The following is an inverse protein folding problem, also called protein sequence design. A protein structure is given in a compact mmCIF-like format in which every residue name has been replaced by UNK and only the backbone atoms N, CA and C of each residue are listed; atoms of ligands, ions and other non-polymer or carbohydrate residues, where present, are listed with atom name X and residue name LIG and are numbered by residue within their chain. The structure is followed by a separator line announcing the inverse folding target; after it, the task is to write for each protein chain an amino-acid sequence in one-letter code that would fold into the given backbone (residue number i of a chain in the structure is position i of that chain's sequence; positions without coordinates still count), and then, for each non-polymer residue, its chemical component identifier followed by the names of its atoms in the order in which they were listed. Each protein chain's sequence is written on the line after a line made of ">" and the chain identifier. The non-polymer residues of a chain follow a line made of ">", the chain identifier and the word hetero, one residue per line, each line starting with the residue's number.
data_IF_004721914364
#
_entry.id   IF_004721914364
#
_cell.length_a   1.000
_cell.length_b   1.000
_cell.length_c   1.000
_cell.angle_alpha   90.00
_cell.angle_beta   90.00
_cell.angle_gamma   90.00
#
_symmetry.space_group_name_H-M   'P 1'
#
loop_
_entity.id
_entity.type
_entity.pdbx_description
1 polymer ?
#
# COMPACT_ATOMS: atom_id res chain seq x y z
N UNK A 1 -8.96 0.58 -15.71
CA UNK A 1 -7.62 0.67 -16.12
C UNK A 1 -7.32 -0.32 -14.99
N UNK A 2 -6.07 -1.24 -15.39
CA UNK A 2 -5.61 -2.29 -14.01
C UNK A 2 -5.14 -1.58 -12.92
N UNK A 3 -5.58 -1.99 -11.58
CA UNK A 3 -5.07 -1.27 -10.17
C UNK A 3 -4.78 -2.22 -9.52
N UNK A 4 -3.78 -2.15 -8.38
CA UNK A 4 -4.07 -3.09 -7.04
C UNK A 4 -5.20 -2.84 -6.19
N UNK A 5 -6.05 -4.07 -5.67
CA UNK A 5 -6.57 -3.71 -5.11
C UNK A 5 -6.51 -4.76 -3.69
N UNK A 6 -7.29 -4.52 -2.57
CA UNK A 6 -6.34 -5.16 -1.65
C UNK A 6 -7.90 -5.82 -0.60
N UNK A 7 -7.46 -7.01 0.26
CA UNK A 7 -8.45 -7.46 1.28
C UNK A 7 -8.33 -7.35 2.91
N UNK A 8 -8.15 -6.29 3.23
CA UNK A 8 -8.25 -6.20 4.71
C UNK A 8 -8.29 -7.81 5.79
N UNK A 9 -9.52 -8.61 5.22
CA UNK A 9 -9.45 -9.94 5.74
C UNK A 9 -8.88 -10.97 5.37
N UNK A 10 -7.91 -10.79 4.47
CA UNK A 10 -7.07 -11.80 4.20
C UNK A 10 -5.45 -11.39 4.53
N UNK A 11 -5.11 -10.08 4.84
CA UNK A 11 -3.95 -9.81 5.35
C UNK A 11 -3.38 -9.87 6.71
N UNK A 12 -2.30 -10.96 6.69
CA UNK A 12 -1.67 -11.34 8.08
C UNK A 12 -0.76 -10.25 8.89
N UNK A 13 -0.70 -9.15 8.34
CA UNK A 13 -0.14 -7.94 8.42
C UNK A 13 1.82 -8.05 8.26
N UNK A 14 1.85 -9.16 7.55
CA UNK A 14 3.82 -9.69 7.39
C UNK A 14 4.52 -8.47 6.63
N UNK A 15 3.90 -7.32 6.15
CA UNK A 15 4.82 -6.35 5.63
C UNK A 15 5.85 -6.70 4.18
N UNK A 16 5.45 -7.56 3.82
CA UNK A 16 6.53 -8.20 2.89
C UNK A 16 5.81 -7.94 1.12
N UNK A 17 4.83 -6.72 1.02
CA UNK A 17 4.08 -5.92 -0.11
C UNK A 17 4.74 -4.94 0.10
N UNK A 18 5.12 -4.05 1.14
CA UNK A 18 6.12 -3.04 1.33
C UNK A 18 7.60 -3.26 0.90
N UNK A 19 7.96 -4.22 1.58
CA UNK A 19 9.41 -4.62 1.41
C UNK A 19 9.51 -5.25 0.20
N UNK A 20 9.04 -5.63 -0.80
CA UNK A 20 9.21 -6.59 -2.44
C UNK A 20 8.73 -5.41 -3.26
N UNK A 21 7.80 -4.28 -2.93
CA UNK A 21 8.07 -3.06 -3.79
C UNK A 21 9.39 -1.71 -3.56
N UNK A 22 9.90 -1.89 -2.09
CA UNK A 22 10.88 -1.33 -2.38
C UNK A 22 12.45 -2.26 -2.76
N UNK A 23 12.06 -3.08 -2.78
CA UNK A 23 13.39 -4.03 -3.70
C UNK A 23 13.09 -4.05 -5.41
N UNK A 24 11.80 -3.75 -5.45
CA UNK A 24 12.08 -3.75 -6.79
C UNK A 24 12.20 -2.44 -7.40
N UNK A 25 11.75 -1.32 -6.30
CA UNK A 25 12.27 0.07 -7.17
C UNK A 25 13.74 0.39 -7.21
N UNK A 26 14.54 0.35 -6.01
CA UNK A 26 15.82 0.37 -6.17
C UNK A 26 16.85 -0.48 -5.09
N UNK A 27 16.29 -1.52 -5.14
CA UNK A 27 16.86 -2.77 -4.91
C UNK A 27 17.59 -2.90 -3.08
N UNK A 28 16.88 -1.62 -2.72
CA UNK A 28 16.87 -1.79 -1.68
C UNK A 28 15.84 -1.92 -0.19
N UNK A 29 15.90 -2.64 0.87
CA UNK A 29 14.99 -2.89 1.77
C UNK A 29 14.31 -1.42 2.80
N UNK A 30 14.53 -0.80 1.72
CA UNK A 30 13.91 0.93 2.38
C UNK A 30 12.37 1.00 2.40
N UNK A 31 11.64 1.71 2.89
CA UNK A 31 10.33 1.91 2.67
C UNK A 31 10.61 2.88 2.09
N UNK A 32 11.15 4.29 2.02
CA UNK A 32 10.60 5.51 1.31
C UNK A 32 11.05 5.43 0.03
N UNK A 33 10.81 4.52 -1.02
CA UNK A 33 10.63 4.12 -2.63
C UNK A 33 9.77 3.59 -2.93
N UNK A 34 9.12 3.11 -1.36
CA UNK A 34 7.91 1.75 -1.78
C UNK A 34 6.87 2.54 -1.77
N UNK A 35 5.93 2.52 -2.75
CA UNK A 35 4.57 2.88 -3.25
C UNK A 35 3.42 2.22 -1.92
N UNK A 36 3.73 1.07 -1.87
CA UNK A 36 3.07 0.53 -0.75
C UNK A 36 3.49 0.42 0.48
N UNK A 37 2.70 0.85 1.57
CA UNK A 37 3.49 0.78 3.11
C UNK A 37 2.89 -0.09 3.81
N UNK A 38 3.07 -0.66 4.62
CA UNK A 38 2.43 -1.72 6.10
C UNK A 38 2.22 -0.43 7.07
N UNK A 39 0.77 -0.04 7.24
CA UNK A 39 0.62 0.96 8.22
C UNK A 39 -0.15 0.48 9.84
N UNK A 40 0.77 0.47 10.74
CA UNK A 40 -0.19 0.15 12.14
C UNK A 40 -0.61 1.37 12.72
N UNK A 41 -1.78 1.21 13.07
CA UNK A 41 -2.42 2.52 13.35
C UNK A 41 -2.91 2.03 15.13
N UNK A 42 -1.44 2.16 15.96
CA UNK A 42 -1.45 1.90 17.33
C UNK A 42 -3.04 2.02 18.45
N UNK A 43 -3.40 3.45 18.26
CA UNK A 43 -4.68 4.21 19.07
C UNK A 43 -5.55 3.47 18.74
N UNK A 44 -5.93 2.44 17.48
CA UNK A 44 -7.27 2.23 17.02
C UNK A 44 -7.15 0.39 17.03
N UNK A 45 -5.80 0.19 17.50
CA UNK A 45 -5.15 -1.49 17.30
C UNK A 45 -5.30 -1.93 15.86
N UNK A 46 -4.91 -1.53 15.16
CA UNK A 46 -5.88 -2.52 13.60
C UNK A 46 -3.78 -2.25 13.10
N UNK A 47 -4.13 -2.72 11.76
CA UNK A 47 -3.07 -2.67 10.65
C UNK A 47 -3.83 -2.82 9.63
N UNK A 48 -2.80 -1.79 8.59
CA UNK A 48 -3.46 -1.86 7.27
C UNK A 48 -2.21 -1.60 6.25
N UNK A 49 -2.51 -1.50 4.92
CA UNK A 49 -1.54 -0.57 3.71
C UNK A 49 -2.23 0.56 3.37
N UNK A 50 -1.26 1.07 2.63
CA UNK A 50 -1.40 2.73 2.32
C UNK A 50 -0.62 2.60 0.80
N UNK A 51 -1.04 2.25 -0.01
CA UNK A 51 -0.86 2.53 -1.70
C UNK A 51 -0.87 3.34 -2.35
N UNK A 52 -0.25 3.98 -2.93
CA UNK A 52 -0.47 5.17 -3.83
C UNK A 52 -0.54 4.38 -5.01
N UNK A 53 -2.03 4.27 -5.65
CA UNK A 53 -2.18 3.94 -6.93
C UNK A 53 -2.04 4.93 -8.34
N UNK A 54 -1.82 4.03 -9.73
CA UNK A 54 -1.08 4.90 -10.63
C UNK A 54 -1.42 6.40 -10.68
N UNK A 55 -3.60 6.50 -10.57
CA UNK A 55 -3.42 7.67 -10.72
C UNK A 55 -3.44 8.29 -9.70
N UNK A 56 -2.27 8.45 -8.53
CA UNK A 56 -2.39 9.45 -7.26
C UNK A 56 -2.95 9.08 -6.44
N UNK A 57 -4.54 8.49 -6.56
CA UNK A 57 -4.78 8.26 -5.43
C UNK A 57 -3.83 7.44 -4.91
N UNK A 58 -4.66 7.66 -2.90
CA UNK A 58 -4.11 7.14 -1.91
C UNK A 58 -5.43 5.57 -1.42
N UNK A 59 -5.24 4.35 -1.90
CA UNK A 59 -5.63 3.09 -1.03
C UNK A 59 -5.04 3.39 0.03
N UNK A 60 -6.04 3.25 1.00
CA UNK A 60 -6.21 3.06 2.47
C UNK A 60 -7.01 1.81 2.93
N UNK A 61 -5.63 0.93 3.46
CA UNK A 61 -6.34 -0.40 3.87
C UNK A 61 -7.29 -0.34 5.64
N UNK A 62 -8.39 -0.53 5.77
CA UNK A 62 -8.59 -0.75 7.22
C UNK A 62 -9.32 -1.85 7.37
N UNK A 63 -9.72 -1.65 8.63
CA UNK A 63 -10.53 -2.95 9.42
C UNK A 63 -11.83 -2.95 8.25
N UNK A 64 -12.72 -1.82 8.31
CA UNK A 64 -14.34 -1.43 7.78
C UNK A 64 -13.98 -1.99 6.27
N UNK A 65 -12.79 -2.01 5.56
CA UNK A 65 -12.91 -1.85 4.13
C UNK A 65 -11.40 -1.04 3.60
N UNK A 66 -11.89 -0.61 2.40
CA UNK A 66 -10.74 -0.10 1.71
C UNK A 66 -11.50 1.74 1.19
N UNK A 67 -10.65 2.15 1.43
CA UNK A 67 -11.08 3.79 1.38
C UNK A 67 -10.12 4.55 0.37
N UNK A 68 -10.85 5.29 -0.73
CA UNK A 68 -9.93 6.16 -1.41
C UNK A 68 -9.53 7.19 -1.28
N UNK A 69 -8.51 8.07 -1.29
CA UNK A 69 -8.49 9.39 -0.75
C UNK A 69 -7.29 10.08 -2.06
N UNK A 70 -7.61 11.38 -2.10
CA UNK A 70 -6.50 12.22 -2.86
C UNK A 70 -5.51 12.59 -1.96
N UNK A 71 -4.32 12.78 -2.27
CA UNK A 71 -2.74 12.93 -1.09
C UNK A 71 -3.48 14.42 -0.60
N UNK A 72 -3.77 15.40 -1.08
CA UNK A 72 -4.17 16.76 0.15
C UNK A 72 -5.36 16.48 0.71
N UNK A 73 -6.24 15.30 0.66
CA UNK A 73 -7.40 15.33 1.36
C UNK A 73 -7.41 14.05 2.33
N UNK A 74 -6.03 14.08 2.76
CA UNK A 74 -5.63 13.18 4.53
C UNK A 74 -5.68 14.01 5.10
N UNK A 75 -6.74 14.37 5.77
CA UNK A 75 -6.77 15.24 7.06
C UNK A 75 -7.47 14.15 8.24
N UNK A 76 -6.76 14.01 9.53
CA UNK A 76 -6.92 12.96 10.30
C UNK A 76 -5.86 12.04 10.98
N UNK A 77 -5.40 12.40 12.47
CA UNK A 77 -4.37 12.14 12.85
C UNK A 77 -4.39 9.95 12.41
N UNK A 78 -3.86 9.59 12.60
CA UNK A 78 -3.15 8.14 12.42
C UNK A 78 -2.34 8.00 11.62
N UNK A 79 -2.89 8.35 10.16
CA UNK A 79 -2.32 7.92 8.90
C UNK A 79 -0.95 9.18 8.33
N UNK A 80 0.24 8.67 8.74
CA UNK A 80 1.31 9.65 8.42
C UNK A 80 1.70 9.40 7.20
N UNK A 81 0.27 9.76 6.14
CA UNK A 81 0.34 9.58 4.71
C UNK A 81 1.38 11.01 4.00
N UNK A 82 2.27 11.89 5.21
CA UNK A 82 2.44 12.76 4.48
C UNK A 82 4.22 12.30 3.68
N UNK A 83 4.84 11.33 3.87
CA UNK A 83 6.17 10.63 2.95
C UNK A 83 5.39 9.80 1.94
N UNK A 84 4.25 9.04 1.81
CA UNK A 84 3.77 8.45 0.75
C UNK A 84 3.31 9.36 -0.64
N UNK A 85 3.02 10.53 0.26
CA UNK A 85 2.00 11.52 -0.85
C UNK A 85 3.62 11.66 -1.68
N UNK A 86 4.68 11.96 -1.35
CA UNK A 86 5.80 12.53 -1.98
C UNK A 86 6.57 11.30 -2.85
N UNK A 87 6.04 10.26 -2.69
CA UNK A 87 6.53 8.80 -3.06
C UNK A 87 6.46 8.59 -4.73
N UNK A 88 6.48 7.72 -5.99
CA UNK A 88 6.51 7.52 -6.84
C UNK A 88 4.93 6.79 -7.04
N UNK A 89 4.47 7.02 -8.19
CA UNK A 89 3.00 6.19 -7.57
C UNK A 89 3.32 4.65 -8.48
N UNK A 90 1.90 3.69 -8.19
CA UNK A 90 2.16 2.38 -8.57
C UNK A 90 2.68 2.42 -10.14
N UNK A 91 3.14 1.53 -10.54
CA UNK A 91 3.85 1.22 -12.12
C UNK A 91 3.68 0.06 -12.25
N UNK A 92 2.53 -0.78 -11.62
CA UNK A 92 2.15 -1.82 -11.52
C UNK A 92 2.93 -3.59 -11.92
N UNK A 93 4.36 -2.59 -11.42
CA UNK A 93 5.74 -2.81 -12.40
C UNK A 93 5.28 -3.74 -13.78
N UNK A 94 4.94 -2.83 -14.39
CA UNK A 94 5.17 -2.90 -15.79
C UNK A 94 4.02 -4.16 -16.39
N UNK A 95 2.73 -4.23 -15.08
CA UNK A 95 2.62 -5.50 -15.29
C UNK A 95 2.55 -6.54 -14.96
N UNK A 96 3.53 -6.69 -14.52
CA UNK A 96 3.50 -7.87 -13.32
C UNK A 96 3.91 -7.39 -11.65
N UNK A 97 2.79 -7.58 -11.06
CA UNK A 97 3.08 -6.64 -10.05
C UNK A 97 3.36 -7.82 -8.91
N UNK A 98 4.92 -7.72 -8.28
CA UNK A 98 5.49 -8.25 -7.56
C UNK A 98 5.12 -8.22 -6.06
N UNK A 99 4.25 -7.18 -5.53
CA UNK A 99 3.67 -7.42 -4.34
C UNK A 99 2.17 -8.62 -4.18
N UNK A 100 1.70 -8.27 -5.29
CA UNK A 100 0.31 -9.30 -5.91
C UNK A 100 0.83 -11.16 -5.58
N UNK A 101 2.06 -11.04 -6.59
CA UNK A 101 2.42 -12.72 -6.37
C UNK A 101 3.45 -12.80 -5.16
N UNK A 102 4.11 -12.16 -4.31
CA UNK A 102 4.45 -12.54 -2.67
C UNK A 102 3.67 -12.59 -2.06
N UNK A 103 2.27 -12.01 -1.92
CA UNK A 103 1.14 -11.66 -1.20
C UNK A 103 0.34 -13.68 -0.95
N UNK A 104 1.36 -13.85 0.41
CA UNK A 104 0.83 -15.68 0.54
C UNK A 104 -0.72 -15.97 1.00
N UNK A 105 -1.57 -15.17 1.20
CA UNK A 105 -2.80 -15.46 1.42
C UNK A 105 -3.52 -14.45 0.42
N UNK A 106 -3.05 -13.61 -0.82
CA UNK A 106 -3.98 -13.39 -1.52
C UNK A 106 -4.77 -12.43 -1.20
N UNK A 107 -4.27 -11.34 -0.39
CA UNK A 107 -4.73 -10.10 0.32
C UNK A 107 -4.87 -8.90 -0.61
N UNK A 108 -3.79 -9.01 -1.60
CA UNK A 108 -3.54 -8.25 -2.88
C UNK A 108 -3.54 -8.52 -4.46
N UNK A 109 -4.63 -8.07 -5.24
CA UNK A 109 -5.35 -8.19 -6.56
C UNK A 109 -5.36 -7.40 -7.22
N UNK A 110 -5.34 -7.75 -8.84
CA UNK A 110 -5.12 -6.87 -9.82
C UNK A 110 -6.59 -6.88 -10.87
N UNK A 111 -7.36 -5.37 -10.93
CA UNK A 111 -8.06 -5.38 -11.15
C UNK A 111 -8.54 -4.10 -12.30
#
# INVERSE_FOLDING_TARGET
>A
MAAITYRPERCIGCAGCEEVCALRRDGLISTMTSSIIFHVEEEKGYFGIILKRAGGELLLGRPEGVELKKPGEVSGGGVSAKPIAMRPACDLCNGDPKCVKYCPTGALEVE
#
